data_IF_320770992095
#
_entry.id   IF_320770992095
#
_cell.length_a   1.000
_cell.length_b   1.000
_cell.length_c   1.000
_cell.angle_alpha   90.00
_cell.angle_beta   90.00
_cell.angle_gamma   90.00
#
_symmetry.space_group_name_H-M   'P 1'
#
loop_
_entity.id
_entity.type
_entity.pdbx_description
1 polymer ?
#
# COMPACT_ATOMS: atom_id res chain seq x y z
N UNK A 1 -23.06 2.06 1.84
CA UNK A 1 -23.16 1.23 0.43
C UNK A 1 -22.33 1.88 -0.46
N UNK A 2 -21.67 1.05 -1.25
CA UNK A 2 -20.34 1.30 -2.06
C UNK A 2 -21.23 2.00 -3.38
N UNK A 3 -20.43 3.24 -4.03
CA UNK A 3 -21.15 3.87 -4.79
C UNK A 3 -20.80 2.70 -6.34
N UNK A 4 -21.68 3.31 -7.13
CA UNK A 4 -21.50 2.42 -8.52
C UNK A 4 -20.22 2.95 -9.41
N UNK A 5 -19.66 3.94 -8.98
CA UNK A 5 -18.41 4.04 -8.84
C UNK A 5 -16.98 3.34 -8.36
N UNK A 6 -17.37 3.05 -6.97
CA UNK A 6 -16.52 2.33 -6.28
C UNK A 6 -16.40 0.87 -6.86
N UNK A 7 -17.46 0.50 -6.88
CA UNK A 7 -18.03 -1.25 -7.38
C UNK A 7 -17.00 -0.85 -9.08
N UNK A 8 -17.25 -0.17 -10.35
CA UNK A 8 -16.66 -0.21 -11.10
C UNK A 8 -14.99 -0.02 -11.07
N UNK A 9 -14.64 0.70 -10.15
CA UNK A 9 -12.87 0.64 -9.89
C UNK A 9 -13.15 -0.82 -9.48
N UNK A 10 -13.21 -1.01 -8.66
CA UNK A 10 -12.85 -2.66 -8.03
C UNK A 10 -12.86 -3.39 -9.22
N UNK A 11 -13.72 -3.78 -10.08
CA UNK A 11 -13.74 -4.73 -11.22
C UNK A 11 -12.40 -4.44 -11.79
N UNK A 12 -12.62 -3.11 -12.41
CA UNK A 12 -11.12 -2.62 -13.34
C UNK A 12 -9.37 -3.23 -12.74
N UNK A 13 -9.59 -2.77 -11.03
CA UNK A 13 -8.62 -3.21 -10.54
C UNK A 13 -8.00 -4.74 -10.59
N UNK A 14 -9.79 -5.73 -9.92
CA UNK A 14 -9.44 -7.21 -10.17
C UNK A 14 -9.08 -7.43 -11.40
N UNK A 15 -9.31 -6.76 -12.93
CA UNK A 15 -8.91 -6.88 -14.33
C UNK A 15 -7.46 -7.06 -14.67
N UNK A 16 -6.78 -6.01 -13.77
CA UNK A 16 -5.58 -5.63 -13.93
C UNK A 16 -5.24 -6.24 -12.92
N UNK A 17 -5.52 -6.71 -12.03
CA UNK A 17 -4.53 -8.08 -11.22
C UNK A 17 -4.59 -9.44 -11.78
N UNK A 18 -5.75 -9.46 -12.75
CA UNK A 18 -5.82 -10.96 -13.69
C UNK A 18 -4.53 -10.99 -14.72
N UNK A 19 -4.58 -9.35 -15.61
CA UNK A 19 -3.89 -9.43 -16.33
C UNK A 19 -2.15 -9.42 -15.90
N UNK A 20 -2.04 -8.74 -14.56
CA UNK A 20 -0.92 -9.00 -14.28
C UNK A 20 -0.23 -10.80 -13.87
N UNK A 21 -0.95 -11.25 -13.19
CA UNK A 21 -1.09 -12.72 -12.82
C UNK A 21 -0.45 -13.64 -13.81
N UNK A 22 -1.27 -13.00 -15.14
CA UNK A 22 -1.15 -13.88 -16.33
C UNK A 22 0.10 -13.59 -17.29
N UNK A 23 0.66 -12.48 -16.84
CA UNK A 23 2.30 -12.13 -16.88
C UNK A 23 3.06 -13.64 -16.51
N UNK A 24 3.57 -13.77 -15.03
CA UNK A 24 3.65 -15.07 -14.42
C UNK A 24 3.37 -16.20 -14.63
N UNK A 25 1.43 -16.52 -14.80
CA UNK A 25 1.25 -17.63 -14.83
C UNK A 25 0.41 -18.41 -16.16
N UNK A 26 0.41 -19.38 -16.62
CA UNK A 26 -0.40 -19.83 -17.47
C UNK A 26 -1.97 -19.95 -17.35
N UNK A 27 -2.41 -19.65 -18.25
CA UNK A 27 -4.17 -19.55 -18.05
C UNK A 27 -4.55 -21.43 -17.30
N UNK A 28 -4.01 -22.39 -17.92
CA UNK A 28 -4.32 -23.52 -17.37
C UNK A 28 -4.09 -22.87 -15.49
N UNK A 29 -2.78 -22.99 -14.99
CA UNK A 29 -2.96 -22.40 -13.40
C UNK A 29 -3.82 -21.49 -13.10
N UNK A 30 -4.19 -20.47 -13.94
CA UNK A 30 -5.07 -19.74 -13.27
C UNK A 30 -6.49 -20.24 -13.14
N UNK A 31 -6.99 -20.97 -13.89
CA UNK A 31 -8.01 -21.68 -13.90
C UNK A 31 -8.35 -22.69 -13.13
N UNK A 32 -7.20 -23.55 -13.03
CA UNK A 32 -7.46 -23.98 -11.56
C UNK A 32 -7.48 -23.06 -9.99
N UNK A 33 -6.72 -22.35 -10.29
CA UNK A 33 -6.95 -21.28 -8.62
C UNK A 33 -8.26 -20.24 -8.92
N UNK A 34 -8.86 -19.97 -9.79
CA UNK A 34 -10.11 -19.19 -9.89
C UNK A 34 -11.03 -20.37 -10.46
N UNK A 35 -11.04 -20.98 -10.27
CA UNK A 35 -12.36 -22.19 -10.76
C UNK A 35 -12.96 -21.74 -11.98
N UNK A 36 -11.91 -20.83 -12.83
CA UNK A 36 -13.18 -20.26 -13.88
C UNK A 36 -12.49 -20.63 -15.39
N UNK A 37 -13.46 -21.46 -16.77
CA UNK A 37 -12.86 -21.55 -17.95
C UNK A 37 -11.46 -20.32 -18.44
N UNK A 38 -10.55 -21.11 -19.20
CA UNK A 38 -9.97 -20.47 -19.50
C UNK A 38 -10.42 -19.47 -21.25
N UNK A 39 -11.53 -20.10 -21.57
CA UNK A 39 -12.57 -18.75 -22.16
C UNK A 39 -12.95 -17.92 -21.95
N UNK A 40 -13.17 -17.51 -20.26
CA UNK A 40 -13.75 -16.63 -19.52
C UNK A 40 -12.57 -15.63 -19.13
N UNK A 41 -11.29 -16.23 -18.87
CA UNK A 41 -10.03 -15.86 -18.39
C UNK A 41 -9.86 -14.56 -19.47
N UNK A 42 -9.41 -15.73 -20.70
CA UNK A 42 -8.84 -14.76 -21.44
C UNK A 42 -9.76 -13.62 -22.10
N UNK A 43 -10.80 -13.71 -22.01
CA UNK A 43 -12.02 -12.73 -22.30
C UNK A 43 -11.80 -11.24 -21.50
N UNK A 44 -11.09 -11.90 -19.71
CA UNK A 44 -11.34 -10.79 -19.07
C UNK A 44 -10.13 -10.53 -19.12
N UNK A 45 -8.88 -10.89 -19.32
CA UNK A 45 -7.42 -10.63 -19.25
C UNK A 45 -7.27 -9.64 -20.74
N UNK A 46 -7.98 -9.59 -21.54
CA UNK A 46 -8.34 -9.32 -22.81
C UNK A 46 -9.03 -7.51 -22.83
N UNK A 47 -9.75 -7.95 -21.52
CA UNK A 47 -10.55 -6.42 -21.40
C UNK A 47 -11.96 -6.26 -22.10
N UNK A 48 -12.17 -7.54 -22.77
CA UNK A 48 -13.91 -7.79 -23.90
C UNK A 48 -14.77 -7.65 -22.73
N UNK A 49 -14.38 -7.91 -21.41
CA UNK A 49 -15.70 -8.08 -20.63
C UNK A 49 -15.48 -8.01 -19.16
N UNK A 50 -15.75 -7.18 -18.65
CA UNK A 50 -15.97 -6.41 -17.10
C UNK A 50 -16.34 -8.14 -15.90
N UNK A 51 -15.80 -8.83 -15.09
CA UNK A 51 -16.34 -9.91 -14.37
C UNK A 51 -17.75 -8.65 -13.15
N UNK A 52 -18.83 -9.60 -12.96
CA UNK A 52 -19.32 -8.76 -12.02
C UNK A 52 -19.02 -8.72 -10.46
N UNK A 53 -19.44 -8.20 -9.49
CA UNK A 53 -19.00 -8.03 -8.60
C UNK A 53 -18.02 -8.93 -7.30
N UNK A 54 -19.85 -9.91 -7.94
CA UNK A 54 -19.44 -11.10 -7.41
C UNK A 54 -18.36 -11.85 -7.99
N UNK A 55 -18.06 -11.65 -9.24
CA UNK A 55 -16.83 -12.92 -10.04
C UNK A 55 -15.51 -12.05 -9.42
N UNK A 56 -15.25 -10.72 -9.38
CA UNK A 56 -14.55 -9.77 -8.86
C UNK A 56 -13.73 -9.98 -7.48
N UNK A 57 -14.43 -10.05 -6.69
CA UNK A 57 -14.33 -10.66 -5.65
C UNK A 57 -13.68 -11.79 -5.02
N UNK A 58 -14.32 -13.11 -6.32
CA UNK A 58 -14.23 -13.88 -6.21
C UNK A 58 -12.17 -14.92 -7.19
N UNK A 59 -12.41 -13.48 -7.76
CA UNK A 59 -11.13 -13.66 -9.00
C UNK A 59 -9.81 -13.07 -7.70
N UNK A 60 -10.07 -11.68 -7.36
CA UNK A 60 -9.14 -10.96 -6.30
C UNK A 60 -9.09 -12.12 -5.00
N UNK A 61 -9.89 -12.50 -4.49
CA UNK A 61 -9.33 -13.37 -3.50
C UNK A 61 -8.64 -15.04 -3.75
N UNK A 62 -8.89 -15.08 -5.15
CA UNK A 62 -8.23 -16.46 -5.50
C UNK A 62 -6.84 -16.05 -5.91
N UNK A 63 -6.79 -15.09 -7.28
CA UNK A 63 -5.68 -14.11 -7.17
C UNK A 63 -4.67 -13.59 -6.30
N UNK A 64 -5.02 -13.02 -5.07
CA UNK A 64 -4.25 -12.69 -3.80
C UNK A 64 -3.87 -13.77 -3.11
N UNK A 65 -3.81 -14.98 -3.49
CA UNK A 65 -3.02 -16.15 -3.10
C UNK A 65 -2.00 -16.51 -3.66
N UNK A 66 -1.52 -16.31 -4.72
CA UNK A 66 -1.03 -16.77 -5.52
C UNK A 66 0.06 -15.57 -5.87
N UNK A 67 -0.16 -14.44 -5.98
CA UNK A 67 0.59 -13.50 -6.13
C UNK A 67 0.94 -12.99 -4.94
N UNK A 68 2.40 -13.46 -4.71
CA UNK A 68 3.37 -12.81 -3.10
C UNK A 68 4.00 -11.68 -3.93
N UNK A 69 2.88 -10.17 -3.24
CA UNK A 69 3.43 -8.97 -3.43
C UNK A 69 4.39 -8.73 -2.94
N UNK A 70 4.50 -9.06 -1.74
CA UNK A 70 5.57 -8.75 -0.23
C UNK A 70 6.38 -9.48 -0.38
N UNK A 71 6.75 -10.62 -0.86
CA UNK A 71 7.78 -11.12 -1.47
C UNK A 71 8.61 -10.58 -2.49
N UNK A 72 7.56 -10.23 -3.35
CA UNK A 72 8.05 -9.51 -4.54
C UNK A 72 9.10 -8.10 -3.83
N UNK A 73 8.44 -7.17 -3.36
CA UNK A 73 9.04 -6.47 -3.15
C UNK A 73 10.28 -6.57 -2.23
N UNK A 74 9.99 -7.61 -1.27
CA UNK A 74 11.42 -7.88 -0.28
C UNK A 74 12.46 -8.63 -1.47
N UNK A 75 12.16 -8.99 -2.58
CA UNK A 75 13.40 -9.85 -3.31
C UNK A 75 13.92 -8.81 -3.64
N UNK A 76 13.20 -7.24 -4.02
CA UNK A 76 13.54 -5.91 -4.92
C UNK A 76 14.53 -5.12 -4.16
N UNK A 77 14.60 -4.99 -2.46
CA UNK A 77 14.64 -4.55 -2.08
C UNK A 77 16.56 -5.35 -1.67
N UNK A 78 17.56 -4.38 -1.85
CA UNK A 78 18.51 -4.96 -1.57
C UNK A 78 19.11 -4.28 -0.25
N UNK A 79 19.60 -4.98 0.48
CA UNK A 79 20.22 -4.34 1.60
C UNK A 79 21.72 -4.23 1.80
N UNK A 80 22.20 -3.56 2.55
CA UNK A 80 23.87 -3.36 2.36
C UNK A 80 24.30 -4.12 3.89
N UNK A 81 25.71 -3.87 4.00
CA UNK A 81 26.38 -4.69 5.35
C UNK A 81 26.12 -3.54 6.57
N UNK A 82 25.50 -2.12 6.46
CA UNK A 82 25.33 -1.31 7.72
C UNK A 82 23.97 -1.30 7.81
N UNK A 83 23.24 -2.47 7.44
CA UNK A 83 21.88 -2.29 7.70
C UNK A 83 20.91 -1.62 7.10
N UNK A 84 20.95 -0.62 6.11
CA UNK A 84 20.01 -0.18 5.20
C UNK A 84 19.49 -0.96 3.94
N UNK A 85 18.39 -0.36 3.75
CA UNK A 85 17.94 -1.53 1.84
C UNK A 85 17.56 0.17 0.95
N UNK A 86 18.36 -0.40 -0.14
CA UNK A 86 17.91 -0.04 -1.55
C UNK A 86 16.36 -0.26 -1.97
N UNK A 87 15.45 0.64 -2.11
CA UNK A 87 14.16 1.09 -2.52
C UNK A 87 14.07 1.21 -3.79
N UNK A 88 15.08 1.75 -4.16
CA UNK A 88 14.88 2.48 -5.80
C UNK A 88 14.16 1.52 -7.14
N UNK A 89 14.58 0.50 -7.08
CA UNK A 89 13.92 0.05 -8.08
C UNK A 89 12.38 -0.91 -7.67
N UNK A 90 11.84 -0.66 -6.32
CA UNK A 90 10.36 -0.74 -5.80
C UNK A 90 9.57 0.68 -6.39
N UNK A 91 10.25 1.72 -5.82
CA UNK A 91 9.55 3.32 -5.91
C UNK A 91 9.62 3.42 -6.99
N UNK A 92 10.59 2.80 -8.44
CA UNK A 92 10.36 3.22 -9.69
C UNK A 92 9.68 2.68 -10.61
N UNK A 93 9.02 1.38 -10.28
CA UNK A 93 8.31 0.76 -10.74
C UNK A 93 7.04 0.43 -10.39
N UNK A 94 6.53 1.45 -11.93
CA UNK A 94 4.63 2.39 -11.97
C UNK A 94 4.49 0.90 -11.97
N UNK A 95 4.18 -0.39 -12.26
CA UNK A 95 3.47 -1.36 -12.69
C UNK A 95 3.73 -2.10 -10.73
N UNK A 96 4.80 -2.21 -10.31
CA UNK A 96 4.64 -2.94 -9.10
C UNK A 96 3.74 -1.90 -8.08
N UNK A 97 4.21 -0.86 -8.07
CA UNK A 97 3.22 0.39 -7.11
C UNK A 97 1.51 0.45 -7.47
N UNK A 98 1.18 0.14 -8.79
CA UNK A 98 -0.23 0.14 -9.28
C UNK A 98 -0.68 -1.21 -8.70
N UNK A 99 0.16 -2.07 -8.72
CA UNK A 99 -0.63 -3.36 -7.98
C UNK A 99 -0.41 -2.94 -6.43
N UNK A 100 0.56 -2.51 -5.62
CA UNK A 100 0.04 -2.31 -4.28
C UNK A 100 -0.67 -1.15 -3.83
N UNK A 101 -0.62 -0.45 -4.59
CA UNK A 101 -2.21 0.61 -4.92
C UNK A 101 -3.51 0.07 -4.70
N UNK A 102 -3.67 -0.61 -6.27
CA UNK A 102 -5.12 -1.50 -6.02
C UNK A 102 -5.23 -2.73 -4.28
N UNK A 103 -3.66 -3.03 -4.13
CA UNK A 103 -3.98 -4.52 -3.07
C UNK A 103 -4.64 -3.07 -1.21
N UNK A 104 -3.73 -2.17 -1.46
CA UNK A 104 -3.95 -1.04 -0.58
C UNK A 104 -5.68 -0.98 -0.12
N UNK A 105 -6.03 -0.67 -1.45
CA UNK A 105 -7.61 -0.04 -1.81
C UNK A 105 -8.48 -1.11 -1.53
N UNK A 106 -8.28 -2.13 -2.03
CA UNK A 106 -9.21 -3.40 -1.32
C UNK A 106 -9.11 -3.72 0.40
N UNK A 107 -7.98 -3.10 0.78
CA UNK A 107 -8.13 -3.70 2.40
C UNK A 107 -8.56 -2.38 3.11
N UNK A 108 -8.71 -1.67 2.31
CA UNK A 108 -9.75 -0.24 3.26
C UNK A 108 -11.56 -0.62 2.47
N UNK A 109 -11.84 -1.19 1.36
CA UNK A 109 -12.27 -1.46 1.36
C UNK A 109 -14.13 -1.24 2.08
N UNK A 110 -14.93 -0.36 1.89
CA UNK A 110 -16.19 -0.25 2.94
C UNK A 110 -15.50 1.02 4.10
N UNK A 111 -14.63 1.24 4.30
CA UNK A 111 -14.16 3.21 4.71
C UNK A 111 -14.25 3.63 3.67
N UNK A 112 -14.61 5.00 4.71
CA UNK A 112 -14.58 6.62 3.82
C UNK A 112 -13.74 7.32 4.02
N UNK A 113 -12.78 6.54 2.66
CA UNK A 113 -11.12 7.81 2.96
C UNK A 113 -11.61 9.08 2.50
N UNK A 114 -11.08 10.50 2.66
CA UNK A 114 -11.21 11.53 2.49
C UNK A 114 -9.70 11.84 1.75
N UNK A 115 -8.72 11.17 2.07
CA UNK A 115 -7.05 12.26 1.96
C UNK A 115 -6.43 10.56 2.27
N UNK A 116 -5.25 11.04 1.66
CA UNK A 116 -4.18 9.76 1.18
C UNK A 116 -3.15 10.65 2.25
N UNK A 117 -2.44 10.57 3.36
CA UNK A 117 -1.27 10.78 3.83
C UNK A 117 -0.15 10.31 4.00
N UNK A 118 1.20 10.99 3.32
CA UNK A 118 2.30 10.13 3.41
C UNK A 118 3.37 11.10 3.83
N UNK A 119 4.51 10.36 4.24
CA UNK A 119 5.71 11.20 4.53
C UNK A 119 6.88 11.63 3.13
N UNK A 120 7.62 12.41 2.56
CA UNK A 120 8.55 12.55 1.82
C UNK A 120 9.54 11.61 2.25
N UNK A 121 10.36 10.90 1.33
CA UNK A 121 10.22 11.21 -0.59
C UNK A 121 9.58 10.18 -0.63
N UNK A 122 10.17 8.77 -0.51
CA UNK A 122 9.76 7.36 -0.98
C UNK A 122 8.40 7.07 -0.86
N UNK A 123 7.26 7.19 -0.34
CA UNK A 123 6.42 6.69 0.11
C UNK A 123 5.23 7.96 -1.23
N UNK A 124 5.94 8.88 -1.60
CA UNK A 124 5.28 9.99 -2.86
C UNK A 124 4.28 8.96 -3.64
N UNK A 125 5.22 8.18 -4.87
CA UNK A 125 5.06 7.46 -5.98
C UNK A 125 3.50 6.18 -5.28
N UNK A 126 3.63 5.69 -4.48
CA UNK A 126 2.61 4.83 -4.09
C UNK A 126 1.37 5.34 -3.49
N UNK A 127 1.78 6.76 -2.69
CA UNK A 127 0.41 7.36 -2.41
C UNK A 127 -0.48 8.02 -3.19
N UNK A 128 0.53 8.68 -4.13
CA UNK A 128 -0.64 9.39 -5.28
C UNK A 128 -1.33 8.35 -6.20
N UNK A 129 -0.57 7.06 -6.31
CA UNK A 129 -1.38 6.21 -7.42
C UNK A 129 -2.40 5.65 -6.17
N UNK A 130 -2.54 5.45 -4.69
CA UNK A 130 -3.56 5.28 -4.42
C UNK A 130 -4.64 6.32 -4.56
N UNK A 131 -4.41 7.55 -3.74
CA UNK A 131 -5.18 8.81 -3.96
C UNK A 131 -5.89 8.78 -5.11
N UNK A 132 -4.82 8.60 -6.55
CA UNK A 132 -5.77 8.48 -7.78
C UNK A 132 -6.42 7.95 -8.16
N UNK A 133 -6.72 6.43 -7.32
CA UNK A 133 -7.44 5.62 -7.59
C UNK A 133 -8.75 5.95 -6.63
N UNK A 134 -8.61 6.12 -5.51
CA UNK A 134 -9.77 6.32 -4.40
C UNK A 134 -10.16 7.97 -4.86
N UNK A 135 -9.56 8.72 -5.92
CA UNK A 135 -10.42 9.97 -6.19
C UNK A 135 -10.39 11.19 -4.90
N UNK A 136 -9.28 11.04 -4.30
CA UNK A 136 -9.21 11.77 -3.53
C UNK A 136 -7.92 12.46 -3.05
N UNK A 137 -7.79 13.94 -2.48
CA UNK A 137 -5.99 14.66 -2.66
C UNK A 137 -5.52 13.76 -1.39
N UNK A 138 -3.83 13.97 -2.03
CA UNK A 138 -2.80 13.38 -1.38
C UNK A 138 -2.72 14.77 -0.42
N UNK A 139 -1.69 14.92 0.62
CA UNK A 139 -1.30 15.20 1.33
C UNK A 139 0.35 15.07 1.81
N UNK A 140 1.04 15.75 1.90
CA UNK A 140 2.63 15.10 1.60
C UNK A 140 3.57 16.12 3.17
N UNK A 141 3.84 15.11 4.01
CA UNK A 141 4.52 15.60 5.20
C UNK A 141 6.09 15.43 4.61
N UNK A 142 6.57 16.99 4.82
CA UNK A 142 7.90 17.30 4.60
C UNK A 142 8.57 17.63 5.63
N UNK A 143 10.17 16.97 5.51
CA UNK A 143 10.91 17.47 6.56
C UNK A 143 11.14 19.05 6.63
N UNK A 144 10.76 19.69 5.64
CA UNK A 144 11.10 21.54 5.39
C UNK A 144 9.60 22.06 5.26
N UNK A 145 9.84 23.33 5.77
CA UNK A 145 8.58 23.93 5.41
C UNK A 145 8.11 24.64 4.02
N UNK A 146 7.50 24.51 3.45
CA UNK A 146 7.25 25.05 2.50
C UNK A 146 7.02 27.08 2.27
N UNK A 147 7.82 27.32 1.48
CA UNK A 147 7.65 29.16 1.62
C UNK A 147 6.07 29.09 0.95
N UNK A 148 5.94 30.44 1.45
CA UNK A 148 4.69 31.35 1.11
C UNK A 148 3.35 30.06 1.99
N UNK A 149 3.78 29.30 2.60
CA UNK A 149 2.60 29.00 3.69
C UNK A 149 2.62 29.27 5.15
N UNK A 150 2.07 30.06 5.56
CA UNK A 150 2.23 30.88 7.14
C UNK A 150 1.47 29.83 7.62
N UNK A 151 0.63 28.72 7.85
CA UNK A 151 0.64 27.83 9.19
C UNK A 151 0.45 26.53 8.73
N UNK A 152 1.40 25.81 9.98
CA UNK A 152 1.46 24.10 9.72
C UNK A 152 1.64 23.85 11.12
N UNK A 153 0.54 22.28 10.66
CA UNK A 153 0.88 21.16 11.98
C UNK A 153 2.52 20.38 11.90
N UNK A 154 2.67 20.12 12.80
CA UNK A 154 4.19 19.75 12.78
C UNK A 154 4.12 18.45 14.22
N UNK A 155 4.63 17.55 13.56
CA UNK A 155 4.89 16.49 14.33
C UNK A 155 6.26 15.88 14.60
N UNK A 156 6.91 15.90 15.63
CA UNK A 156 8.47 15.34 16.13
C UNK A 156 7.94 14.31 16.67
N UNK A 157 9.25 12.92 15.74
CA UNK A 157 9.56 11.87 16.46
C UNK A 157 11.18 11.66 16.60
N UNK A 158 11.47 11.08 17.47
CA UNK A 158 12.62 10.26 17.22
C UNK A 158 13.09 9.57 16.81
N UNK A 159 14.12 9.36 15.87
CA UNK A 159 15.05 8.04 15.33
C UNK A 159 15.35 7.31 15.80
N UNK A 160 14.60 6.14 16.51
CA UNK A 160 15.08 4.81 17.75
C UNK A 160 16.51 4.83 17.22
N UNK A 161 17.79 4.75 18.13
CA UNK A 161 18.89 4.34 17.86
C UNK A 161 19.79 5.87 17.66
N UNK A 162 18.91 6.87 17.24
CA UNK A 162 20.74 7.80 16.42
C UNK A 162 20.23 9.01 17.53
N UNK A 163 19.52 8.88 18.19
CA UNK A 163 19.53 10.30 19.36
C UNK A 163 18.80 11.68 18.47
N UNK A 164 18.40 11.44 17.06
CA UNK A 164 18.05 12.19 16.55
C UNK A 164 16.52 12.44 16.11
N UNK A 165 16.19 13.70 16.35
CA UNK A 165 14.70 14.01 15.89
C UNK A 165 14.29 14.56 14.89
N UNK A 166 13.57 14.12 14.13
CA UNK A 166 13.07 15.03 12.99
C UNK A 166 11.49 15.29 12.93
N UNK A 167 11.36 16.67 12.71
CA UNK A 167 9.93 16.65 12.51
C UNK A 167 9.26 16.79 11.28
N UNK A 168 8.37 16.45 11.08
CA UNK A 168 7.55 16.58 9.56
C UNK A 168 6.42 17.49 9.93
N UNK A 169 6.13 18.58 8.83
CA UNK A 169 5.22 19.13 8.52
C UNK A 169 4.31 19.62 7.65
N UNK A 170 3.12 19.77 7.84
CA UNK A 170 1.77 19.54 6.83
C UNK A 170 1.30 21.18 6.91
N UNK A 171 0.31 21.66 5.99
CA UNK A 171 -0.13 22.83 5.97
C UNK A 171 -1.85 22.74 6.57
N UNK A 172 -1.92 23.82 7.59
CA UNK A 172 -2.79 23.41 9.15
C UNK A 172 -4.00 23.11 8.37
N UNK A 173 -4.04 24.13 7.03
CA UNK A 173 -5.29 23.54 5.91
C UNK A 173 -5.69 22.19 5.12
N UNK A 174 -4.66 21.52 4.95
CA UNK A 174 -4.94 20.18 4.48
C UNK A 174 -5.66 18.92 4.98
N UNK A 175 -5.45 19.24 6.20
CA UNK A 175 -6.36 18.38 6.84
C UNK A 175 -7.38 18.53 7.84
N UNK A 176 -8.84 18.38 7.55
CA UNK A 176 -9.68 18.76 8.20
C UNK A 176 -10.62 17.97 9.62
N UNK A 177 -10.27 19.00 10.78
CA UNK A 177 -10.24 17.93 11.69
C UNK A 177 -11.66 17.65 11.68
N UNK A 178 -12.29 16.82 11.81
CA UNK A 178 -13.45 15.80 11.53
C UNK A 178 -13.88 16.18 13.55
N UNK A 179 -15.12 16.90 13.04
CA UNK A 179 -15.58 17.20 14.84
C UNK A 179 -16.65 16.31 14.59
N UNK A 180 -16.36 15.03 14.79
CA UNK A 180 -16.95 13.88 15.93
C UNK A 180 -16.69 12.41 16.13
N UNK A 181 -15.99 12.12 16.58
CA UNK A 181 -15.84 10.58 17.54
C UNK A 181 -15.38 10.82 18.89
N UNK A 182 -15.76 10.63 19.89
CA UNK A 182 -14.90 10.66 21.08
C UNK A 182 -14.29 9.24 21.38
N UNK A 183 -13.52 9.08 20.50
CA UNK A 183 -12.39 7.29 20.42
C UNK A 183 -11.20 8.37 20.18
N UNK A 184 -10.70 9.07 20.82
CA UNK A 184 -9.34 9.91 19.98
C UNK A 184 -8.15 9.20 19.72
N UNK A 185 -8.16 8.12 20.56
CA UNK A 185 -7.14 7.14 21.07
C UNK A 185 -6.73 5.76 20.24
N UNK A 186 -7.52 5.56 19.21
CA UNK A 186 -7.51 4.14 18.58
C UNK A 186 -6.52 4.12 17.32
N UNK A 187 -6.96 4.96 16.52
CA UNK A 187 -6.40 5.30 14.72
C UNK A 187 -5.20 5.60 14.36
N UNK A 188 -5.33 7.15 15.51
CA UNK A 188 -3.55 7.39 15.25
C UNK A 188 -2.86 7.09 16.46
N UNK A 189 -2.72 6.24 17.57
CA UNK A 189 -1.63 5.60 18.13
C UNK A 189 -1.49 3.91 17.00
N UNK A 190 -2.31 2.89 16.16
CA UNK A 190 -2.33 2.15 15.23
C UNK A 190 -1.76 2.82 14.51
N UNK A 191 -1.64 4.29 13.43
CA UNK A 191 -0.91 4.37 12.56
C UNK A 191 0.47 4.78 13.04
N UNK A 192 0.66 5.31 14.53
CA UNK A 192 1.82 5.82 15.01
C UNK A 192 2.41 4.64 15.41
N UNK A 193 1.69 3.68 15.86
CA UNK A 193 2.01 1.90 16.17
C UNK A 193 2.87 1.51 15.02
N UNK A 194 1.64 1.25 14.31
CA UNK A 194 2.40 0.37 12.80
C UNK A 194 3.61 1.15 12.00
N UNK A 195 3.81 2.41 12.47
CA UNK A 195 5.19 3.60 11.59
C UNK A 195 6.32 2.62 12.62
N UNK A 196 6.09 2.89 14.49
CA UNK A 196 6.87 2.43 14.97
C UNK A 196 7.45 1.39 14.82
N UNK A 197 6.14 0.25 14.62
CA UNK A 197 6.06 -1.35 14.78
C UNK A 197 7.39 -2.05 13.33
N UNK A 198 7.00 -0.82 12.17
CA UNK A 198 7.36 -1.24 10.99
C UNK A 198 8.87 -0.32 10.81
N UNK A 199 9.13 0.19 11.72
CA UNK A 199 10.31 1.08 11.81
C UNK A 199 11.30 0.29 13.02
N UNK A 200 10.67 -0.12 13.91
CA UNK A 200 11.47 -1.26 15.36
C UNK A 200 11.96 -2.63 14.17
N UNK A 201 10.91 -3.40 13.11
CA UNK A 201 11.43 -4.40 13.00
C UNK A 201 12.28 -4.23 11.64
N UNK A 202 12.48 -2.88 11.24
CA UNK A 202 12.99 -2.39 10.30
C UNK A 202 14.89 -2.34 10.98
N UNK A 203 14.30 -2.06 11.88
CA UNK A 203 15.58 -1.81 12.52
C UNK A 203 16.26 -2.96 13.80
N UNK A 204 15.32 -3.62 14.27
CA UNK A 204 15.91 -5.04 15.10
C UNK A 204 16.20 -5.53 13.93
N UNK A 205 16.39 -5.77 12.69
CA UNK A 205 17.68 -6.23 12.20
C UNK A 205 19.20 -5.70 12.28
N UNK A 206 18.91 -4.85 12.43
CA UNK A 206 19.98 -3.70 12.88
C UNK A 206 21.09 -4.15 14.00
N UNK A 207 20.35 -4.52 14.80
CA UNK A 207 20.57 -4.31 16.52
C UNK A 207 21.32 -6.08 16.71
N UNK A 208 20.91 -6.83 16.13
CA UNK A 208 21.13 -8.40 16.50
C UNK A 208 22.66 -9.06 15.78
N UNK A 209 22.50 -8.59 14.73
CA UNK A 209 23.93 -9.75 13.77
C UNK A 209 23.27 -10.75 13.60
N UNK A 210 21.95 -11.05 13.62
CA UNK A 210 21.27 -12.66 12.95
C UNK A 210 20.56 -12.78 12.38
N UNK A 211 20.70 -13.81 11.30
CA UNK A 211 20.10 -14.28 10.38
C UNK A 211 18.64 -14.24 10.61
N UNK A 212 17.89 -13.44 10.03
CA UNK A 212 16.40 -14.03 9.98
C UNK A 212 15.80 -15.28 9.56
N UNK A 213 16.36 -16.23 9.50
CA UNK A 213 15.69 -17.68 9.25
C UNK A 213 16.21 -18.40 10.12
N UNK A 214 16.28 -17.94 11.23
CA UNK A 214 15.62 -18.63 12.88
C UNK A 214 14.80 -18.15 13.48
N UNK A 215 13.24 -18.58 13.92
CA UNK A 215 12.14 -18.67 14.24
C UNK A 215 10.65 -18.55 13.83
N UNK A 216 11.29 -18.36 12.46
CA UNK A 216 9.58 -18.42 11.50
C UNK A 216 8.36 -19.72 11.58
N UNK A 217 8.33 -20.38 12.78
CA UNK A 217 6.70 -20.97 12.91
C UNK A 217 6.69 -21.61 14.20
N UNK A 218 5.25 -20.79 14.24
CA UNK A 218 4.58 -21.11 15.16
C UNK A 218 3.10 -20.76 14.80
N UNK A 219 2.14 -21.50 14.25
CA UNK A 219 0.50 -21.35 14.09
C UNK A 219 -0.27 -20.56 14.08
#
# INVERSE_FOLDING_TARGET
MSTRTEDLRFRLATVELLRMAKKQYTYKRLQEETNLPVTVLSRYVKGHVLPNMKRAREIWKALSRIIDLEGEIKRRLKWDNDGFFDNTSVISDISLLSQAANYAIASFAGRRITKVLTAAVDGIPLATLVAKALGVNIVIAKPMREAGVSAFLEETYTLSGSGRTMTLYIPKNAIRRQKRMRKKHQTEREALESIKKWMAKGYEAHLIGKNPSDGLYEV
#
